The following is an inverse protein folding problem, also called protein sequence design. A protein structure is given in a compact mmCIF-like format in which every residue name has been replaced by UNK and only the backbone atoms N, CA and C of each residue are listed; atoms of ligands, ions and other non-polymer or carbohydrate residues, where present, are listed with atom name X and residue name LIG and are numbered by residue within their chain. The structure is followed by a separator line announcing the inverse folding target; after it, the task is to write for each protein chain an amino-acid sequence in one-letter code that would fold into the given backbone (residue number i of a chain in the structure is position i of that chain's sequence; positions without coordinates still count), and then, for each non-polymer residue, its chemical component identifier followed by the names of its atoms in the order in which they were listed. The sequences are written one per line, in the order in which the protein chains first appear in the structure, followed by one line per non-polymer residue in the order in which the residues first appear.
data_IF_364075620452
#
_entry.id   IF_364075620452
#
_cell.length_a   1.000
_cell.length_b   1.000
_cell.length_c   1.000
_cell.angle_alpha   90.00
_cell.angle_beta   90.00
_cell.angle_gamma   90.00
#
_symmetry.space_group_name_H-M   'P 1'
#
loop_
_entity.id
_entity.type
_entity.pdbx_description
1 polymer ?
#
# COMPACT_ATOMS: atom_id res chain seq x y z
N UNK A 1 -48.09 11.52 11.93
CA UNK A 1 -46.84 12.76 11.02
C UNK A 1 -45.67 11.32 11.09
N UNK A 2 -46.05 11.14 9.71
CA UNK A 2 -45.36 10.00 8.70
C UNK A 2 -43.78 10.10 8.90
N UNK A 3 -43.30 8.99 9.62
CA UNK A 3 -42.21 8.33 9.37
C UNK A 3 -41.71 8.02 8.38
N UNK A 4 -40.71 9.28 7.56
CA UNK A 4 -40.41 8.99 6.28
C UNK A 4 -38.56 7.65 6.80
N UNK A 5 -39.19 6.81 6.48
CA UNK A 5 -38.18 5.76 6.26
C UNK A 5 -37.41 5.53 4.50
N UNK A 6 -36.65 6.40 4.49
CA UNK A 6 -35.44 7.13 3.24
C UNK A 6 -34.76 5.28 3.05
N UNK A 7 -35.72 4.05 2.83
CA UNK A 7 -35.04 3.29 2.10
C UNK A 7 -35.40 3.34 0.57
N UNK A 8 -33.91 2.70 0.07
CA UNK A 8 -34.41 2.67 -1.39
C UNK A 8 -33.87 4.03 -2.33
N UNK A 9 -32.83 3.71 -2.72
CA UNK A 9 -32.22 4.79 -3.75
C UNK A 9 -31.00 4.66 -4.83
N UNK A 10 -30.89 3.30 -5.01
CA UNK A 10 -29.56 3.37 -5.83
C UNK A 10 -29.15 1.84 -5.67
N UNK A 11 -29.33 0.62 -6.09
CA UNK A 11 -28.14 -0.46 -6.18
C UNK A 11 -26.58 -0.04 -6.52
N UNK A 12 -25.84 -0.91 -6.66
CA UNK A 12 -24.58 -1.21 -7.20
C UNK A 12 -24.29 -0.11 -7.95
N UNK A 13 -25.17 0.24 -8.96
CA UNK A 13 -25.03 1.48 -9.99
C UNK A 13 -25.28 3.04 -9.15
N UNK A 14 -26.12 2.86 -8.21
CA UNK A 14 -26.43 4.28 -7.19
C UNK A 14 -24.93 4.41 -6.29
N UNK A 15 -24.57 3.46 -6.37
CA UNK A 15 -23.15 3.73 -5.32
C UNK A 15 -21.83 4.38 -6.02
N UNK A 16 -21.95 3.05 -7.66
CA UNK A 16 -20.81 3.60 -7.75
C UNK A 16 -20.88 5.18 -8.25
N UNK A 17 -22.11 5.54 -9.07
CA UNK A 17 -22.57 6.94 -9.10
C UNK A 17 -22.00 8.03 -8.36
N UNK A 18 -22.19 7.43 -6.79
CA UNK A 18 -22.08 8.91 -5.57
C UNK A 18 -20.21 8.62 -5.47
N UNK A 19 -19.72 7.48 -5.90
CA UNK A 19 -18.06 7.86 -5.63
C UNK A 19 -17.77 8.20 -7.01
N UNK A 20 -18.05 8.10 -7.97
CA UNK A 20 -17.55 8.52 -9.23
C UNK A 20 -17.89 10.44 -8.70
N UNK A 21 -18.74 10.71 -7.99
CA UNK A 21 -19.70 12.19 -7.79
C UNK A 21 -18.09 12.59 -6.68
N UNK A 22 -17.87 12.36 -5.97
CA UNK A 22 -16.82 11.95 -5.06
C UNK A 22 -15.50 12.60 -5.24
N UNK A 23 -15.13 11.76 -6.19
CA UNK A 23 -14.19 11.67 -6.66
C UNK A 23 -13.90 12.73 -7.71
N UNK A 24 -14.61 12.48 -9.10
CA UNK A 24 -14.75 14.11 -9.38
C UNK A 24 -14.36 15.27 -8.76
N UNK A 25 -15.62 15.67 -7.76
CA UNK A 25 -14.93 16.54 -7.02
C UNK A 25 -13.99 16.97 -6.25
N UNK A 26 -13.43 15.65 -5.97
CA UNK A 26 -11.99 15.94 -5.41
C UNK A 26 -11.08 16.48 -6.56
N UNK A 27 -11.01 15.84 -7.30
CA UNK A 27 -10.18 16.45 -8.66
C UNK A 27 -10.36 17.79 -8.78
N UNK A 28 -11.33 17.97 -8.89
CA UNK A 28 -11.85 19.57 -9.28
C UNK A 28 -11.20 20.40 -8.51
N UNK A 29 -11.17 19.62 -6.93
CA UNK A 29 -10.86 20.80 -5.62
C UNK A 29 -9.36 20.81 -5.93
N UNK A 30 -8.48 20.44 -6.39
CA UNK A 30 -7.25 19.84 -6.52
C UNK A 30 -6.82 21.52 -7.50
N UNK A 31 -7.78 22.28 -8.12
CA UNK A 31 -7.15 23.77 -8.78
C UNK A 31 -8.33 24.49 -8.54
N UNK A 32 -10.28 24.17 -8.62
CA UNK A 32 -10.73 25.39 -7.98
C UNK A 32 -11.34 24.84 -7.32
N UNK A 33 -11.36 25.57 -5.96
CA UNK A 33 -11.97 25.52 -4.48
C UNK A 33 -13.68 24.86 -4.39
N UNK A 34 -13.23 24.31 -3.59
CA UNK A 34 -15.62 24.13 -3.08
C UNK A 34 -15.96 23.42 -3.80
N UNK A 35 -15.63 22.15 -4.33
CA UNK A 35 -16.40 21.46 -5.46
C UNK A 35 -16.38 19.55 -4.76
N UNK A 36 -15.91 19.80 -3.41
CA UNK A 36 -16.13 18.23 -2.60
C UNK A 36 -17.28 18.57 -2.20
N UNK A 37 -18.06 19.50 -2.28
CA UNK A 37 -19.61 19.92 -1.48
C UNK A 37 -19.19 18.78 0.01
N UNK A 38 -18.14 19.11 0.94
CA UNK A 38 -18.27 18.70 2.34
C UNK A 38 -17.54 19.65 3.17
N UNK A 39 -17.97 19.94 3.96
CA UNK A 39 -18.20 21.61 5.06
C UNK A 39 -19.45 22.28 5.08
N UNK A 40 -19.84 22.79 6.20
CA UNK A 40 -20.93 23.81 6.65
C UNK A 40 -20.43 24.56 5.80
N UNK A 41 -20.10 24.82 4.28
CA UNK A 41 -20.05 26.34 3.47
C UNK A 41 -21.40 26.75 3.29
N UNK A 42 -21.65 27.96 4.10
CA UNK A 42 -22.83 28.56 3.99
C UNK A 42 -22.37 29.45 2.02
N UNK A 43 -21.60 29.31 2.10
CA UNK A 43 -21.21 29.92 0.57
C UNK A 43 -21.03 28.56 -0.31
N UNK A 44 -22.04 28.65 -1.77
CA UNK A 44 -22.34 27.58 -2.50
C UNK A 44 -20.91 27.03 -3.31
N UNK A 45 -21.21 26.20 -4.34
CA UNK A 45 -20.17 25.71 -5.14
C UNK A 45 -18.99 27.15 -5.90
N UNK A 46 -18.09 26.82 -6.09
CA UNK A 46 -17.35 27.91 -6.79
C UNK A 46 -17.79 27.72 -8.36
N UNK A 47 -17.80 28.70 -8.41
CA UNK A 47 -18.33 29.18 -10.69
C UNK A 47 -17.42 29.83 -11.21
N UNK A 48 -16.99 29.40 -12.23
CA UNK A 48 -15.93 30.36 -13.09
C UNK A 48 -17.09 31.56 -13.94
N UNK A 49 -16.27 32.64 -13.52
CA UNK A 49 -16.69 34.19 -13.73
C UNK A 49 -16.68 34.43 -15.36
N UNK A 50 -15.06 34.43 -15.52
CA UNK A 50 -14.63 34.59 -16.70
C UNK A 50 -14.22 33.94 -17.51
N UNK A 51 -14.19 33.96 -18.89
CA UNK A 51 -14.01 33.14 -20.37
C UNK A 51 -12.65 32.42 -20.04
N UNK A 52 -11.53 32.94 -19.88
CA UNK A 52 -10.30 31.90 -19.92
C UNK A 52 -10.98 30.83 -17.67
N UNK A 53 -11.36 31.51 -16.82
CA UNK A 53 -11.84 30.36 -15.97
C UNK A 53 -12.71 28.94 -16.48
N UNK A 54 -14.40 29.44 -17.32
CA UNK A 54 -14.84 28.35 -17.92
C UNK A 54 -14.22 27.52 -19.05
N UNK A 55 -12.80 27.60 -19.79
CA UNK A 55 -12.38 26.99 -20.42
C UNK A 55 -11.71 26.17 -19.17
N UNK A 56 -10.92 27.29 -18.90
CA UNK A 56 -9.50 25.96 -17.63
C UNK A 56 -10.89 24.77 -16.66
N UNK A 57 -11.88 25.54 -16.22
CA UNK A 57 -12.76 24.78 -15.74
C UNK A 57 -13.18 23.54 -16.51
N UNK A 58 -13.47 23.65 -17.99
CA UNK A 58 -14.17 21.96 -18.71
C UNK A 58 -13.25 21.33 -19.09
N UNK A 59 -11.99 22.43 -19.08
CA UNK A 59 -10.39 21.39 -19.99
C UNK A 59 -10.09 20.65 -18.78
N UNK A 60 -10.19 21.37 -17.17
CA UNK A 60 -9.95 20.41 -15.90
C UNK A 60 -10.80 19.69 -15.70
N UNK A 61 -11.97 19.44 -15.94
CA UNK A 61 -13.49 18.57 -15.74
C UNK A 61 -12.95 17.46 -16.86
N UNK A 62 -12.74 17.81 -17.95
CA UNK A 62 -12.90 16.14 -18.98
C UNK A 62 -11.49 15.63 -18.63
N UNK A 63 -10.46 16.18 -18.36
CA UNK A 63 -9.36 15.58 -18.04
C UNK A 63 -9.59 15.01 -16.50
N UNK A 64 -9.98 15.47 -15.73
CA UNK A 64 -10.51 14.34 -14.26
C UNK A 64 -11.70 13.41 -14.80
N UNK A 65 -12.39 13.70 -15.70
CA UNK A 65 -13.41 12.52 -16.35
C UNK A 65 -12.67 11.21 -16.93
N UNK A 66 -11.56 11.75 -17.69
CA UNK A 66 -10.42 10.25 -18.00
C UNK A 66 -9.96 10.22 -17.38
N UNK A 67 -9.37 10.58 -15.94
CA UNK A 67 -8.50 10.40 -14.72
C UNK A 67 -9.24 9.23 -14.13
N UNK A 68 -10.73 9.31 -13.86
CA UNK A 68 -11.48 8.47 -13.02
C UNK A 68 -11.14 7.23 -13.78
N UNK A 69 -11.41 6.44 -15.09
CA UNK A 69 -11.20 5.43 -15.85
C UNK A 69 -10.16 4.69 -15.09
N UNK A 70 -8.86 5.66 -14.49
CA UNK A 70 -7.97 4.63 -13.58
C UNK A 70 -8.02 4.57 -12.09
N UNK A 71 -8.52 5.85 -11.70
CA UNK A 71 -8.54 6.21 -10.21
C UNK A 71 -9.63 5.65 -10.00
N UNK A 72 -10.84 5.28 -10.47
CA UNK A 72 -12.07 4.36 -9.88
C UNK A 72 -11.66 3.02 -9.74
N UNK A 73 -11.11 2.15 -10.31
CA UNK A 73 -10.57 1.12 -10.17
C UNK A 73 -9.56 1.12 -9.17
N UNK A 74 -8.30 1.35 -9.18
CA UNK A 74 -7.73 1.70 -7.60
C UNK A 74 -8.97 2.07 -7.01
N UNK A 75 -9.88 2.88 -6.53
CA UNK A 75 -10.34 2.96 -5.06
C UNK A 75 -11.44 1.71 -5.29
N UNK A 76 -11.54 0.71 -6.15
CA UNK A 76 -12.53 -0.50 -5.85
C UNK A 76 -11.63 -1.22 -5.06
N UNK A 77 -9.79 -1.45 -5.59
CA UNK A 77 -9.13 -2.16 -4.93
C UNK A 77 -8.41 -1.80 -3.52
N UNK A 78 -8.60 -0.30 -3.47
CA UNK A 78 -8.67 0.12 -2.05
C UNK A 78 -9.60 -0.13 -1.22
N UNK A 79 -10.90 -0.49 -1.57
CA UNK A 79 -11.84 -0.88 -0.05
C UNK A 79 -11.79 -2.04 -0.11
N UNK A 80 -11.24 -3.46 -0.89
CA UNK A 80 -10.62 -4.17 -1.00
C UNK A 80 -9.39 -4.33 0.34
N UNK A 81 -8.89 -3.56 0.15
CA UNK A 81 -7.45 -3.22 0.98
C UNK A 81 -7.54 -3.20 2.44
N UNK A 82 -8.71 -1.70 2.24
CA UNK A 82 -9.10 -1.49 3.81
C UNK A 82 -10.13 -2.18 4.27
N UNK A 83 -10.47 -3.57 3.77
CA UNK A 83 -11.73 -4.66 4.31
C UNK A 83 -10.28 -5.48 5.11
N UNK A 84 -9.71 -5.73 4.46
CA UNK A 84 -8.62 -6.51 5.30
C UNK A 84 -7.64 -6.22 5.83
N UNK A 85 -7.13 -4.92 5.92
CA UNK A 85 -6.79 -3.93 6.71
C UNK A 85 -7.47 -3.61 8.07
N UNK A 86 -8.71 -3.34 8.25
CA UNK A 86 -9.12 -3.12 9.27
C UNK A 86 -9.74 -4.68 10.02
N UNK A 87 -9.61 -5.56 9.32
CA UNK A 87 -9.87 -6.83 9.78
C UNK A 87 -8.54 -7.06 10.98
N UNK A 88 -6.72 -7.23 10.52
CA UNK A 88 -5.82 -6.77 10.83
C UNK A 88 -5.91 -6.26 12.23
N UNK A 89 -6.43 -4.96 12.05
CA UNK A 89 -5.90 -3.93 12.68
C UNK A 89 -7.43 -3.76 14.23
N UNK A 90 -8.37 -4.47 13.72
CA UNK A 90 -9.42 -4.89 14.54
C UNK A 90 -8.60 -5.97 15.94
N UNK A 91 -7.56 -6.93 14.94
CA UNK A 91 -7.13 -7.97 15.78
C UNK A 91 -5.67 -7.16 16.68
N UNK A 92 -5.46 -6.57 15.97
CA UNK A 92 -4.28 -5.36 16.87
C UNK A 92 -4.74 -4.87 18.01
N UNK A 93 -5.78 -3.73 17.67
CA UNK A 93 -6.82 -3.21 18.94
C UNK A 93 -7.02 -4.02 20.32
N UNK A 94 -7.22 -5.52 19.84
CA UNK A 94 -7.71 -6.43 20.70
C UNK A 94 -5.99 -6.53 21.64
N UNK A 95 -5.34 -7.32 20.85
CA UNK A 95 -4.04 -7.99 21.32
C UNK A 95 -2.94 -6.77 21.48
N UNK A 96 -3.42 -5.42 21.00
CA UNK A 96 -1.91 -4.56 21.18
C UNK A 96 -0.68 -4.62 20.89
N UNK A 97 0.23 -3.77 20.50
CA UNK A 97 1.53 -3.84 19.41
C UNK A 97 2.02 -5.29 20.12
N UNK A 98 2.24 -5.50 21.66
CA UNK A 98 2.86 -6.15 22.10
C UNK A 98 2.26 -7.93 21.63
N UNK A 99 1.11 -8.12 21.95
CA UNK A 99 0.50 -9.49 21.13
C UNK A 99 0.79 -9.46 19.55
N UNK A 100 0.88 -8.75 18.97
CA UNK A 100 1.11 -8.55 17.55
C UNK A 100 2.35 -9.25 17.18
N UNK A 101 3.66 -8.33 17.92
CA UNK A 101 5.18 -8.59 17.93
C UNK A 101 5.40 -10.10 18.53
N UNK A 102 4.36 -10.45 19.30
CA UNK A 102 4.43 -11.75 20.49
C UNK A 102 4.10 -13.25 19.26
N UNK A 103 2.45 -13.17 18.75
CA UNK A 103 2.32 -13.53 17.14
C UNK A 103 3.20 -13.75 16.68
N UNK A 104 4.17 -12.91 16.08
CA UNK A 104 5.00 -12.85 14.68
C UNK A 104 6.23 -13.44 15.64
N UNK A 105 6.55 -13.23 16.32
CA UNK A 105 7.76 -13.72 17.15
C UNK A 105 7.33 -15.57 17.38
N UNK A 106 6.23 -15.80 17.35
CA UNK A 106 6.24 -17.26 18.08
C UNK A 106 5.74 -17.56 16.08
N UNK A 107 5.20 -17.53 15.43
CA UNK A 107 5.09 -18.13 14.24
C UNK A 107 6.72 -18.40 13.47
N UNK A 108 7.60 -16.84 13.58
CA UNK A 108 8.94 -16.76 12.82
C UNK A 108 9.81 -17.49 12.89
N UNK A 109 9.42 -17.54 14.71
CA UNK A 109 10.77 -18.58 15.77
C UNK A 109 10.34 -19.51 15.76
N UNK A 110 9.24 -20.29 15.58
CA UNK A 110 8.54 -21.64 15.22
C UNK A 110 9.17 -21.96 13.92
N UNK A 111 9.34 -21.27 12.53
CA UNK A 111 9.41 -21.86 11.72
C UNK A 111 11.38 -21.61 11.84
N UNK A 112 12.07 -20.89 12.83
CA UNK A 112 13.21 -21.06 12.88
C UNK A 112 13.99 -22.01 13.51
N UNK A 113 13.17 -22.45 14.53
CA UNK A 113 13.13 -23.66 15.01
C UNK A 113 13.17 -25.13 14.23
N UNK A 114 11.99 -24.73 13.36
CA UNK A 114 12.05 -26.15 12.33
C UNK A 114 12.86 -26.31 11.53
N UNK A 115 13.29 -25.07 10.93
CA UNK A 115 14.38 -24.87 10.50
C UNK A 115 15.47 -25.75 10.73
N UNK A 116 15.81 -25.26 11.89
CA UNK A 116 17.37 -25.97 12.73
C UNK A 116 16.98 -27.34 13.23
N UNK A 117 15.25 -27.83 13.08
CA UNK A 117 15.66 -29.58 13.32
C UNK A 117 15.93 -30.33 11.61
N UNK A 118 15.89 -29.64 10.85
CA UNK A 118 15.61 -30.07 9.20
C UNK A 118 16.44 -29.78 9.02
N UNK A 119 17.76 -28.68 9.09
CA UNK A 119 18.78 -28.18 8.04
C UNK A 119 19.75 -27.78 8.89
N UNK A 120 20.93 -28.04 7.82
CA UNK A 120 22.61 -27.71 8.38
C UNK A 120 22.44 -26.46 9.44
N UNK A 121 23.38 -25.86 10.09
CA UNK A 121 23.33 -24.83 10.99
C UNK A 121 23.57 -23.76 9.70
N UNK A 122 24.15 -24.09 8.86
CA UNK A 122 24.43 -22.66 8.05
C UNK A 122 23.61 -22.16 7.04
N UNK A 123 22.68 -23.43 6.90
CA UNK A 123 21.10 -23.31 6.22
C UNK A 123 20.44 -22.17 7.19
N UNK A 124 20.62 -22.18 8.61
CA UNK A 124 19.70 -22.01 9.59
C UNK A 124 20.02 -20.28 10.35
N UNK A 125 20.93 -20.16 10.36
CA UNK A 125 21.72 -19.09 10.64
C UNK A 125 20.82 -17.79 9.53
N UNK A 126 20.77 -17.61 8.38
CA UNK A 126 20.13 -17.19 7.95
C UNK A 126 18.60 -16.54 7.61
N UNK A 127 17.85 -18.39 7.78
CA UNK A 127 16.49 -18.37 8.26
C UNK A 127 16.34 -17.18 9.30
N UNK A 128 16.88 -17.72 10.81
CA UNK A 128 16.91 -16.96 12.11
C UNK A 128 16.78 -15.18 11.81
N UNK A 129 17.92 -14.86 10.74
CA UNK A 129 18.51 -13.66 10.81
C UNK A 129 17.06 -13.13 10.02
N UNK A 130 16.09 -13.55 9.17
CA UNK A 130 15.08 -13.26 8.03
C UNK A 130 13.89 -12.92 9.02
N UNK A 131 13.93 -14.38 10.08
CA UNK A 131 12.95 -14.24 10.61
C UNK A 131 13.08 -13.25 11.91
N UNK A 132 14.19 -12.60 12.36
CA UNK A 132 13.98 -11.38 13.44
C UNK A 132 13.77 -10.59 12.64
N UNK A 133 14.30 -9.87 11.19
CA UNK A 133 13.92 -8.67 10.56
C UNK A 133 12.37 -8.71 10.35
N UNK A 134 11.24 -10.01 9.94
CA UNK A 134 10.67 -10.19 10.29
C UNK A 134 9.41 -9.55 11.53
N UNK A 135 10.00 -10.22 12.55
CA UNK A 135 9.54 -9.52 13.60
C UNK A 135 9.87 -8.21 14.13
N UNK A 136 11.22 -7.23 13.86
CA UNK A 136 11.31 -6.51 13.89
C UNK A 136 9.99 -5.35 13.15
N UNK A 137 10.10 -5.49 11.80
CA UNK A 137 9.71 -5.15 10.81
C UNK A 137 7.74 -4.99 11.30
N UNK A 138 7.53 -6.06 11.73
CA UNK A 138 5.96 -6.40 12.24
C UNK A 138 5.72 -5.57 13.44
N UNK A 139 6.90 -5.48 14.42
CA UNK A 139 6.58 -4.86 15.80
C UNK A 139 6.79 -2.78 15.32
N UNK A 140 7.49 -2.74 14.22
CA UNK A 140 7.79 -0.99 13.71
C UNK A 140 6.29 -0.77 13.29
N UNK A 141 6.00 -1.58 12.03
CA UNK A 141 4.53 -1.93 11.12
C UNK A 141 3.55 -1.48 11.91
N UNK A 142 3.56 -2.39 13.56
CA UNK A 142 2.46 -2.34 14.38
C UNK A 142 2.45 -0.83 15.21
N UNK A 143 3.44 -0.28 15.88
CA UNK A 143 3.57 0.40 16.48
C UNK A 143 3.60 2.13 15.62
N UNK A 144 4.10 1.96 14.15
CA UNK A 144 3.83 3.35 13.57
C UNK A 144 2.09 3.50 13.15
N UNK A 145 1.21 1.95 12.78
CA UNK A 145 -0.03 2.58 13.08
C UNK A 145 -0.81 2.40 14.33
N UNK A 146 -0.35 2.85 15.31
CA UNK A 146 -1.36 3.03 16.62
C UNK A 146 -0.63 4.28 16.73
N UNK A 147 0.64 4.71 16.63
CA UNK A 147 0.83 5.84 17.38
C UNK A 147 0.65 7.19 15.81
N UNK A 148 0.74 6.98 14.97
CA UNK A 148 0.40 7.37 13.63
C UNK A 148 -1.02 7.77 13.34
N UNK A 149 -1.50 9.08 12.73
CA UNK A 149 -2.43 9.43 11.97
C UNK A 149 -1.97 8.37 10.66
N UNK A 150 -3.17 8.76 9.98
CA UNK A 150 -3.13 8.50 8.35
C UNK A 150 -2.23 8.45 7.19
N UNK A 151 -1.30 9.86 7.87
CA UNK A 151 0.17 10.14 6.71
C UNK A 151 1.48 9.10 7.63
N UNK A 152 1.71 8.69 8.45
CA UNK A 152 2.10 7.89 8.90
C UNK A 152 2.19 6.18 8.77
N UNK A 153 1.02 5.89 8.67
CA UNK A 153 -0.09 4.60 8.86
C UNK A 153 0.70 4.39 6.63
N UNK A 154 0.80 5.45 5.69
CA UNK A 154 0.53 5.33 4.21
C UNK A 154 2.67 5.47 4.54
N UNK A 155 3.28 6.59 5.36
CA UNK A 155 4.55 6.17 4.77
C UNK A 155 5.35 5.60 5.38
N UNK A 156 4.88 4.93 6.48
CA UNK A 156 6.13 3.87 7.49
C UNK A 156 5.16 2.53 7.85
N UNK A 157 4.13 2.53 8.45
CA UNK A 157 3.83 1.40 8.69
C UNK A 157 3.04 -0.02 7.44
N UNK A 158 2.71 0.83 6.39
CA UNK A 158 2.19 0.45 5.65
C UNK A 158 3.87 -0.89 4.93
N UNK A 159 5.02 0.27 4.45
CA UNK A 159 6.41 -0.35 4.13
C UNK A 159 6.74 -1.42 4.94
N UNK A 160 6.58 -1.32 6.30
CA UNK A 160 7.65 -2.31 7.23
C UNK A 160 6.24 -3.65 7.25
N UNK A 161 5.03 -3.13 6.81
CA UNK A 161 3.98 -4.59 6.82
C UNK A 161 5.03 -5.06 5.86
N UNK A 162 5.10 -4.76 4.51
CA UNK A 162 5.37 -4.87 3.37
C UNK A 162 6.71 -6.01 3.43
N UNK A 163 7.53 -5.65 4.06
CA UNK A 163 9.04 -6.21 4.40
C UNK A 163 8.77 -7.07 5.40
N UNK A 164 7.98 -7.01 6.39
CA UNK A 164 7.43 -8.34 7.43
C UNK A 164 6.87 -9.57 6.14
N UNK A 165 6.15 -9.41 5.26
CA UNK A 165 5.33 -10.18 4.49
C UNK A 165 6.49 -10.00 3.19
N UNK A 166 7.03 -9.93 3.01
CA UNK A 166 8.32 -10.29 1.72
C UNK A 166 9.39 -10.60 1.89
N UNK A 167 9.86 -10.12 2.69
CA UNK A 167 11.52 -10.39 3.30
C UNK A 167 12.18 -11.75 3.45
N UNK A 168 10.87 -12.84 3.99
CA UNK A 168 11.30 -13.82 4.81
C UNK A 168 11.42 -14.84 3.67
N UNK A 169 10.52 -14.85 3.09
CA UNK A 169 10.63 -15.97 2.14
C UNK A 169 11.29 -15.67 0.86
N UNK A 170 12.44 -14.17 0.63
CA UNK A 170 13.34 -14.19 0.01
C UNK A 170 14.92 -14.73 0.59
N UNK A 171 14.69 -14.69 1.81
CA UNK A 171 15.71 -15.26 2.40
C UNK A 171 16.28 -15.96 3.02
N UNK A 172 15.07 -16.98 3.16
CA UNK A 172 14.96 -18.63 2.84
C UNK A 172 15.40 -19.16 1.61
N UNK A 173 15.20 -18.57 0.64
CA UNK A 173 15.45 -18.89 -0.81
C UNK A 173 17.05 -18.76 -0.93
N UNK A 174 17.80 -17.93 -0.18
CA UNK A 174 19.01 -17.41 -0.05
C UNK A 174 19.92 -18.85 0.26
N UNK A 175 19.25 -19.62 0.72
CA UNK A 175 20.04 -20.68 2.23
C UNK A 175 19.25 -22.27 1.01
N UNK A 176 18.33 -22.52 0.21
CA UNK A 176 17.55 -23.02 0.17
C UNK A 176 17.44 -23.03 -1.30
N UNK A 177 18.05 -23.80 -1.78
CA UNK A 177 18.64 -24.08 -3.76
C UNK A 177 17.32 -24.65 -4.13
N UNK A 178 16.10 -25.60 -3.55
CA UNK A 178 14.95 -25.64 -3.69
C UNK A 178 14.13 -24.47 -4.11
N UNK A 179 14.41 -23.30 -3.78
CA UNK A 179 13.75 -22.07 -3.76
C UNK A 179 14.24 -21.20 -4.83
N UNK A 180 15.03 -21.13 -5.06
CA UNK A 180 15.82 -20.32 -6.30
C UNK A 180 15.33 -20.46 -7.37
N UNK A 181 14.89 -21.63 -8.02
CA UNK A 181 14.20 -21.23 -8.86
C UNK A 181 12.71 -20.75 -8.99
N UNK A 182 12.22 -20.56 -7.82
CA UNK A 182 10.77 -20.33 -7.86
C UNK A 182 10.72 -18.70 -7.20
N UNK A 183 11.86 -18.16 -6.34
CA UNK A 183 11.86 -17.23 -5.84
C UNK A 183 12.92 -15.86 -6.03
N UNK A 184 14.51 -16.54 -6.58
CA UNK A 184 15.66 -16.09 -6.53
C UNK A 184 15.64 -15.78 -8.08
N UNK A 185 15.56 -16.70 -8.89
CA UNK A 185 15.33 -16.21 -10.53
C UNK A 185 14.30 -15.54 -10.96
N UNK A 186 12.91 -15.60 -10.99
CA UNK A 186 12.01 -14.63 -11.16
C UNK A 186 12.47 -13.07 -10.26
N UNK A 187 13.09 -13.18 -9.47
CA UNK A 187 13.38 -11.72 -8.62
C UNK A 187 14.66 -11.49 -9.51
N UNK A 188 15.51 -11.73 -9.87
CA UNK A 188 16.63 -11.55 -10.51
C UNK A 188 16.12 -10.72 -11.96
N UNK A 189 15.46 -11.67 -13.12
CA UNK A 189 14.42 -10.99 -13.69
C UNK A 189 13.50 -9.93 -13.97
N UNK A 190 13.06 -9.99 -12.52
CA UNK A 190 12.58 -8.55 -11.92
C UNK A 190 13.08 -7.73 -11.78
N UNK A 191 13.97 -7.66 -11.33
CA UNK A 191 15.30 -6.59 -10.84
C UNK A 191 15.98 -6.13 -12.45
N UNK A 192 16.28 -7.32 -13.85
CA UNK A 192 16.51 -6.74 -14.41
C UNK A 192 15.30 -5.77 -15.25
N UNK A 193 14.48 -6.59 -15.20
CA UNK A 193 13.18 -5.36 -15.79
C UNK A 193 13.16 -3.81 -15.28
N UNK A 194 13.27 -3.94 -13.69
CA UNK A 194 12.94 -2.96 -13.35
C UNK A 194 14.29 -1.52 -13.72
N UNK A 195 15.20 -2.28 -13.55
CA UNK A 195 16.39 -1.82 -14.17
C UNK A 195 16.26 -0.97 -15.23
N UNK A 196 15.90 -1.90 -16.46
CA UNK A 196 15.51 -1.97 -17.95
C UNK A 196 14.48 -0.42 -18.37
N UNK A 197 13.63 -0.74 -17.56
CA UNK A 197 12.19 -0.10 -17.84
C UNK A 197 11.60 0.53 -16.64
N UNK A 198 12.17 1.17 -15.97
CA UNK A 198 11.62 2.13 -14.74
C UNK A 198 12.81 2.91 -14.11
N UNK A 199 13.81 1.96 -14.16
CA UNK A 199 15.29 2.87 -13.73
C UNK A 199 16.81 3.12 -14.18
N UNK A 200 15.89 3.17 -15.68
CA UNK A 200 16.90 4.07 -16.79
C UNK A 200 16.64 5.35 -16.97
N UNK A 201 15.77 5.98 -15.85
CA UNK A 201 15.66 7.21 -16.27
C UNK A 201 16.56 8.26 -15.69
N UNK A 202 17.98 8.71 -15.74
CA UNK A 202 18.89 9.45 -15.46
C UNK A 202 20.16 8.82 -14.81
N UNK A 203 20.27 7.72 -15.33
CA UNK A 203 21.13 6.78 -15.24
C UNK A 203 21.41 6.09 -14.22
N UNK A 204 20.17 5.71 -13.02
CA UNK A 204 20.42 5.10 -12.05
C UNK A 204 20.71 3.54 -12.17
N UNK A 205 19.93 2.55 -13.57
CA UNK A 205 20.38 1.74 -14.40
C UNK A 205 21.98 1.44 -14.16
N UNK A 206 22.33 2.25 -14.79
CA UNK A 206 23.91 2.34 -15.05
C UNK A 206 24.75 2.80 -13.82
N UNK A 207 24.40 3.19 -12.90
CA UNK A 207 25.40 3.43 -11.46
C UNK A 207 24.35 1.97 -10.97
N UNK A 208 23.55 1.52 -10.89
CA UNK A 208 23.15 0.43 -9.93
C UNK A 208 23.70 -1.17 -10.87
N UNK A 209 24.01 -1.12 -11.82
CA UNK A 209 24.70 -1.89 -12.38
C UNK A 209 26.23 -2.18 -12.30
N UNK A 210 26.89 -0.96 -12.07
CA UNK A 210 28.25 -1.05 -11.91
C UNK A 210 29.03 -1.03 -10.57
N UNK A 211 27.69 -0.56 -9.60
CA UNK A 211 28.56 -0.65 -7.80
C UNK A 211 27.62 -1.83 -7.26
N UNK A 212 26.78 -2.56 -7.98
CA UNK A 212 26.16 -3.69 -7.36
C UNK A 212 25.98 -4.67 -7.69
N UNK A 213 26.49 -5.45 -7.20
CA UNK A 213 26.10 -7.31 -7.74
C UNK A 213 24.45 -7.94 -6.84
N UNK A 214 23.77 -8.62 -7.77
CA UNK A 214 22.65 -9.12 -7.34
C UNK A 214 23.17 -10.30 -6.26
N UNK A 215 23.61 -10.32 -5.58
CA UNK A 215 24.09 -11.86 -4.97
C UNK A 215 23.77 -11.69 -3.31
N UNK A 216 23.32 -13.20 -2.46
CA UNK A 216 23.06 -13.12 -1.51
C UNK A 216 22.65 -12.18 -0.54
N UNK A 217 22.66 -11.46 0.11
CA UNK A 217 21.86 -10.02 1.25
C UNK A 217 21.47 -9.05 0.60
N UNK A 218 22.25 -8.74 -0.86
CA UNK A 218 21.51 -7.80 -2.03
C UNK A 218 20.16 -8.02 -2.36
N UNK A 219 19.76 -9.23 -2.57
CA UNK A 219 18.31 -9.94 -2.67
C UNK A 219 17.72 -9.45 -1.62
N UNK A 220 17.47 -9.29 0.00
CA UNK A 220 16.96 -8.92 0.73
C UNK A 220 17.07 -7.44 0.81
N UNK A 221 18.22 -6.86 0.33
CA UNK A 221 18.23 -4.94 -0.02
C UNK A 221 17.31 -4.33 -1.02
N UNK A 222 17.18 -5.46 -1.99
CA UNK A 222 16.57 -4.92 -3.08
C UNK A 222 14.82 -4.90 -2.47
N UNK A 223 14.38 -6.38 -1.87
CA UNK A 223 13.21 -6.58 -1.97
C UNK A 223 12.79 -5.51 -0.56
N UNK A 224 13.48 -5.07 0.68
CA UNK A 224 13.11 -3.87 1.19
C UNK A 224 12.88 -2.58 0.61
N UNK A 225 14.00 -2.30 -0.38
CA UNK A 225 13.65 -1.43 -1.52
C UNK A 225 12.68 -1.15 -2.17
N UNK A 226 12.07 -2.48 -2.71
CA UNK A 226 10.43 -2.67 -3.05
C UNK A 226 9.29 -2.30 -2.65
N UNK A 227 9.93 -3.32 -0.83
CA UNK A 227 8.83 -2.80 0.00
C UNK A 227 8.24 -1.73 0.52
N UNK A 228 8.95 -0.79 -0.14
CA UNK A 228 8.56 0.59 0.76
C UNK A 228 7.16 1.30 -0.34
N UNK A 229 7.97 1.25 -1.65
CA UNK A 229 7.44 1.69 -3.03
C UNK A 229 5.82 0.49 -2.80
N UNK A 230 5.72 -0.41 -2.41
CA UNK A 230 4.89 -1.66 -2.66
C UNK A 230 4.03 -0.80 -0.88
N UNK A 231 4.50 -0.48 -0.13
CA UNK A 231 3.67 -0.42 0.76
C UNK A 231 2.93 0.99 0.79
N UNK A 232 3.43 2.02 0.38
CA UNK A 232 2.92 3.47 -0.08
C UNK A 232 1.66 3.25 -0.98
N UNK A 233 1.71 2.35 -2.42
CA UNK A 233 0.98 1.84 -3.60
C UNK A 233 -0.19 1.47 -2.74
N UNK A 234 -0.51 0.29 -1.41
CA UNK A 234 -1.42 0.30 -1.12
C UNK A 234 -1.52 1.15 0.17
N UNK A 235 -1.21 1.83 0.34
CA UNK A 235 -1.33 2.71 1.51
C UNK A 235 -2.33 3.97 0.96
N UNK A 236 -1.99 4.39 -0.68
CA UNK A 236 -3.02 5.27 -1.56
C UNK A 236 -4.55 4.81 -1.55
N UNK A 237 -4.07 3.40 -2.16
CA UNK A 237 -5.46 2.66 -2.31
C UNK A 237 -6.50 2.65 -0.82
N UNK A 238 -5.73 2.78 -0.21
CA UNK A 238 -6.73 2.52 1.06
C UNK A 238 -6.57 4.05 1.12
N UNK A 239 -5.81 5.20 0.95
CA UNK A 239 -5.96 6.85 1.46
C UNK A 239 -7.63 7.36 0.44
N UNK A 240 -7.83 6.21 -1.23
CA UNK A 240 -8.76 7.23 -1.68
C UNK A 240 -9.91 6.12 -1.51
N UNK A 241 -9.70 5.11 -1.13
CA UNK A 241 -10.87 4.38 -0.71
C UNK A 241 -11.49 5.16 0.79
N UNK A 242 -10.45 5.84 1.68
CA UNK A 242 -11.10 7.04 2.72
C UNK A 242 -11.56 7.97 2.18
N UNK A 243 -10.99 8.54 0.68
CA UNK A 243 -11.68 9.70 0.54
C UNK A 243 -13.20 9.82 0.18
N UNK A 244 -13.05 8.38 -0.77
CA UNK A 244 -14.49 8.28 -1.39
C UNK A 244 -15.47 8.15 0.03
N UNK A 245 -15.03 7.08 0.91
CA UNK A 245 -16.20 6.88 1.89
C UNK A 245 -15.82 6.63 2.53
N UNK A 246 -15.46 7.66 3.90
CA UNK A 246 -15.04 7.64 5.19
C UNK A 246 -15.59 6.40 5.85
N UNK A 247 -14.09 5.45 6.51
CA UNK A 247 -15.07 4.89 7.67
C UNK A 247 -14.09 5.49 9.12
N UNK A 248 -15.41 6.03 10.12
CA UNK A 248 -14.95 6.37 11.10
C UNK A 248 -14.22 5.57 12.06
#
# INVERSE_FOLDING_TARGET
MSTRSRSGGGGIVGAVRVDLQRLHGAWMELIFPRQRGRGHSVMGKWEPETLPQRVGYRVWSLLGLVSLLAVYPMTVVGFAMRFYASKLDSTRTRIGVVGVTAIALVFWGGVTVVAHLQLPTDAVIPIAAASGVAVVSTALAATFSKVGGRFVSVILAYPFAMTAIFLPPVVAALVTPSLEGVVLEPSYDFAVWILDNVLFVGGINDYLRENFQLEGAAYAGMWVGISFPLGWFFGILIALANLVRPSG
#
